data_IF_236507074743
#
_entry.id   IF_236507074743
#
_cell.length_a   1.000
_cell.length_b   1.000
_cell.length_c   1.000
_cell.angle_alpha   90.00
_cell.angle_beta   90.00
_cell.angle_gamma   90.00
#
_symmetry.space_group_name_H-M   'P 1'
#
loop_
_entity.id
_entity.type
_entity.pdbx_description
1 polymer ?
#
# COMPACT_ATOMS: atom_id res chain seq x y z
N UNK A 1 45.31 -53.42 -39.94
CA UNK A 1 44.77 -52.21 -39.82
C UNK A 1 44.26 -51.47 -39.81
N UNK A 2 42.98 -49.89 -39.57
CA UNK A 2 42.39 -49.19 -39.98
C UNK A 2 40.75 -49.98 -40.73
N UNK A 3 40.13 -49.50 -41.34
CA UNK A 3 38.80 -49.35 -39.65
C UNK A 3 37.62 -50.12 -40.13
N UNK A 4 36.88 -50.45 -39.36
CA UNK A 4 35.57 -50.85 -39.27
C UNK A 4 34.49 -49.67 -38.99
N UNK A 5 33.47 -49.50 -39.97
CA UNK A 5 32.21 -48.30 -39.92
C UNK A 5 31.11 -48.60 -38.95
N UNK A 6 30.61 -47.68 -39.12
CA UNK A 6 29.14 -48.09 -38.65
C UNK A 6 28.54 -47.11 -37.37
N UNK A 7 28.90 -46.03 -37.41
CA UNK A 7 27.76 -45.37 -36.05
C UNK A 7 26.50 -46.13 -36.39
N UNK A 8 25.56 -46.01 -34.51
CA UNK A 8 24.51 -45.92 -34.90
C UNK A 8 24.19 -44.95 -34.07
N UNK A 9 23.36 -44.48 -34.26
CA UNK A 9 21.94 -43.81 -33.32
C UNK A 9 21.74 -43.37 -32.25
N UNK A 10 21.52 -41.85 -32.49
CA UNK A 10 20.92 -40.27 -31.90
C UNK A 10 19.74 -40.84 -30.96
N UNK A 11 19.67 -40.79 -29.62
CA UNK A 11 18.41 -40.59 -29.10
C UNK A 11 17.30 -39.81 -29.77
N UNK A 12 16.04 -40.97 -30.24
CA UNK A 12 15.03 -40.64 -30.32
C UNK A 12 14.03 -40.65 -29.26
N UNK A 13 13.79 -39.79 -28.60
CA UNK A 13 12.27 -39.60 -27.74
C UNK A 13 11.19 -38.37 -28.01
N UNK A 14 11.24 -38.55 -29.23
CA UNK A 14 10.09 -37.55 -29.88
C UNK A 14 8.53 -37.72 -29.18
N UNK A 15 7.71 -36.89 -28.25
CA UNK A 15 6.13 -37.47 -28.56
C UNK A 15 6.02 -38.49 -27.40
N UNK A 16 4.99 -37.79 -26.21
CA UNK A 16 3.93 -38.33 -25.95
C UNK A 16 3.67 -37.27 -24.69
N UNK A 17 2.51 -36.46 -24.90
CA UNK A 17 1.87 -35.98 -24.46
C UNK A 17 1.78 -35.19 -23.31
N UNK A 18 0.75 -33.97 -23.43
CA UNK A 18 0.96 -32.68 -22.51
C UNK A 18 -0.11 -33.36 -21.21
N UNK A 19 -0.44 -32.91 -20.07
CA UNK A 19 -1.74 -32.12 -19.14
C UNK A 19 -0.85 -31.38 -18.87
N UNK A 20 -1.70 -29.98 -18.58
CA UNK A 20 -1.73 -28.52 -18.27
C UNK A 20 -1.93 -28.64 -16.90
N UNK A 21 -0.63 -27.80 -16.36
CA UNK A 21 -1.38 -27.00 -15.21
C UNK A 21 -0.24 -25.64 -15.35
N UNK A 22 -0.45 -24.40 -16.04
CA UNK A 22 -0.02 -23.07 -15.38
C UNK A 22 -0.55 -22.41 -14.77
N UNK A 23 0.08 -23.28 -13.47
CA UNK A 23 -0.15 -22.02 -12.17
C UNK A 23 0.96 -21.44 -12.66
N UNK A 24 0.00 -19.89 -13.30
CA UNK A 24 0.95 -18.72 -13.15
C UNK A 24 0.79 -17.87 -12.11
N UNK A 25 1.49 -18.69 -11.27
CA UNK A 25 1.64 -17.76 -9.78
C UNK A 25 2.56 -16.40 -10.50
N UNK A 26 1.61 -15.35 -10.57
CA UNK A 26 1.92 -13.81 -10.57
C UNK A 26 2.68 -13.61 -9.36
N UNK A 27 4.20 -13.84 -9.34
CA UNK A 27 5.23 -13.68 -8.32
C UNK A 27 5.08 -11.91 -9.25
N UNK A 28 4.31 -11.43 -7.98
CA UNK A 28 4.03 -9.62 -8.06
C UNK A 28 5.99 -9.54 -7.58
N UNK A 29 6.85 -9.39 -8.33
CA UNK A 29 8.31 -9.39 -8.14
C UNK A 29 8.36 -7.90 -7.69
N UNK A 30 8.19 -7.45 -6.72
CA UNK A 30 8.72 -6.14 -6.11
C UNK A 30 9.91 -5.84 -6.39
N UNK A 31 9.52 -5.43 -7.63
CA UNK A 31 11.25 -4.46 -8.38
C UNK A 31 10.56 -2.89 -7.56
N UNK A 32 10.93 -2.34 -6.44
CA UNK A 32 10.84 -0.97 -6.11
C UNK A 32 12.06 -0.60 -6.66
N UNK A 33 11.80 -0.04 -8.26
CA UNK A 33 13.00 1.05 -8.66
C UNK A 33 13.51 0.52 -10.56
N UNK A 34 12.51 0.53 -11.40
CA UNK A 34 12.65 1.51 -12.41
C UNK A 34 11.47 2.10 -12.72
N UNK A 35 11.75 3.38 -13.53
CA UNK A 35 10.25 4.48 -13.25
C UNK A 35 9.59 4.07 -14.54
N UNK A 36 8.33 3.75 -13.65
CA UNK A 36 7.08 3.63 -14.22
C UNK A 36 7.35 4.87 -14.43
N UNK A 37 6.69 5.46 -15.78
CA UNK A 37 6.84 7.27 -16.55
C UNK A 37 5.17 7.39 -16.17
N UNK A 38 4.48 6.45 -15.17
CA UNK A 38 3.00 6.97 -14.86
C UNK A 38 2.63 7.84 -13.34
N UNK A 39 2.64 8.90 -13.73
CA UNK A 39 2.75 9.48 -12.59
C UNK A 39 1.77 9.25 -11.23
N UNK A 40 0.79 8.25 -11.17
CA UNK A 40 -0.02 7.25 -10.06
C UNK A 40 0.61 6.57 -9.80
N UNK A 41 1.38 5.83 -10.96
CA UNK A 41 1.81 3.99 -10.10
C UNK A 41 3.04 4.55 -8.83
N UNK A 42 2.91 3.79 -8.07
CA UNK A 42 4.14 3.72 -6.96
C UNK A 42 3.64 3.85 -5.68
N UNK A 43 4.26 3.69 -4.49
CA UNK A 43 4.22 4.01 -3.61
C UNK A 43 4.14 5.30 -2.66
N UNK A 44 2.84 5.31 -1.96
CA UNK A 44 2.41 7.13 -1.59
C UNK A 44 1.98 6.89 0.01
N UNK A 45 2.98 7.90 0.56
CA UNK A 45 2.71 7.44 2.12
C UNK A 45 2.28 9.33 2.39
N UNK A 46 1.36 9.61 3.53
CA UNK A 46 1.39 11.05 3.85
C UNK A 46 0.05 10.77 5.56
N UNK A 47 -0.11 11.57 5.59
CA UNK A 47 -0.54 11.94 6.81
C UNK A 47 -1.72 12.52 7.01
N UNK A 48 -2.74 12.07 7.76
CA UNK A 48 -4.36 13.16 7.58
C UNK A 48 -5.19 12.70 8.57
N UNK A 49 -6.13 13.06 8.64
CA UNK A 49 -7.84 12.94 9.64
C UNK A 49 -8.63 11.80 8.89
N UNK A 50 -8.60 11.19 9.47
CA UNK A 50 -10.02 9.60 8.67
C UNK A 50 -10.97 9.82 9.78
N UNK A 51 -12.08 9.42 9.18
CA UNK A 51 -12.97 9.60 10.18
C UNK A 51 -13.18 9.98 11.80
N UNK A 52 -13.80 10.32 12.96
CA UNK A 52 -13.95 10.06 14.07
C UNK A 52 -12.87 10.05 15.29
N UNK A 53 -11.85 9.73 14.65
CA UNK A 53 -10.14 9.76 15.76
C UNK A 53 -9.77 11.10 15.89
N UNK A 54 -9.67 11.43 17.40
CA UNK A 54 -8.96 12.51 17.63
C UNK A 54 -7.47 12.54 17.03
N UNK A 55 -6.87 11.66 16.24
CA UNK A 55 -5.27 12.00 16.02
C UNK A 55 -5.67 11.43 13.88
N UNK A 56 -4.71 12.06 13.61
CA UNK A 56 -4.23 11.54 12.30
C UNK A 56 -3.37 10.31 12.20
N UNK A 57 -4.28 9.91 10.35
CA UNK A 57 -3.51 8.13 10.49
C UNK A 57 -2.54 8.35 9.28
N UNK A 58 -2.15 7.33 9.34
CA UNK A 58 -0.96 7.44 8.10
C UNK A 58 -1.51 6.73 6.72
N UNK A 59 -1.51 7.08 5.62
CA UNK A 59 -1.89 6.58 4.80
C UNK A 59 -1.06 5.88 4.38
N UNK A 60 -0.82 5.25 3.37
CA UNK A 60 -0.12 3.99 2.57
C UNK A 60 -0.74 3.69 1.42
N UNK A 61 -0.52 4.25 0.19
CA UNK A 61 -1.20 3.96 -1.02
C UNK A 61 -0.05 3.26 -2.21
N UNK A 62 -0.06 1.78 -2.74
CA UNK A 62 0.66 1.34 -3.66
C UNK A 62 -0.67 1.03 -4.90
N UNK A 63 -0.11 2.13 -5.46
CA UNK A 63 -1.11 2.22 -7.01
C UNK A 63 -0.22 1.54 -8.34
N UNK A 64 -0.67 0.40 -8.57
CA UNK A 64 -0.31 -0.21 -10.17
C UNK A 64 -1.52 0.17 -11.25
N UNK A 65 -1.26 0.08 -12.34
CA UNK A 65 -1.93 -0.23 -13.65
C UNK A 65 -2.30 -1.60 -13.65
N UNK A 66 -3.65 -1.56 -14.14
CA UNK A 66 -4.41 -3.13 -14.15
C UNK A 66 -4.07 -3.62 -15.22
N UNK A 67 -3.43 -3.03 -16.30
CA UNK A 67 -3.47 -3.44 -17.67
C UNK A 67 -4.61 -3.13 -18.80
N UNK A 68 -5.30 -2.59 -17.90
CA UNK A 68 -6.07 -1.75 -18.62
C UNK A 68 -5.78 -0.14 -18.71
N UNK A 69 -6.18 0.51 -20.01
CA UNK A 69 -5.22 1.70 -20.75
C UNK A 69 -5.63 2.74 -19.73
N UNK A 70 -6.75 2.60 -18.69
CA UNK A 70 -7.17 3.76 -17.73
C UNK A 70 -7.15 3.29 -16.25
N UNK A 71 -6.69 1.92 -16.19
CA UNK A 71 -7.06 1.42 -15.11
C UNK A 71 -6.09 1.16 -14.05
N UNK A 72 -6.40 1.02 -12.61
CA UNK A 72 -5.45 0.98 -11.99
C UNK A 72 -6.15 0.01 -10.83
N UNK A 73 -5.55 -0.65 -9.77
CA UNK A 73 -5.13 -1.09 -8.62
C UNK A 73 -4.59 -0.38 -7.58
N UNK A 74 -5.29 -0.07 -6.51
CA UNK A 74 -5.25 0.67 -5.29
C UNK A 74 -5.01 -0.16 -4.05
N UNK A 75 -3.61 -0.56 -3.64
CA UNK A 75 -3.76 -1.24 -2.19
C UNK A 75 -3.40 -0.04 -0.67
N UNK A 76 -4.82 0.16 -0.37
CA UNK A 76 -4.48 1.29 0.87
C UNK A 76 -4.23 0.15 2.45
N UNK A 77 -3.69 1.06 2.98
CA UNK A 77 -3.33 0.99 4.10
C UNK A 77 -3.59 2.30 5.24
N UNK A 78 -4.40 1.93 6.02
CA UNK A 78 -4.49 3.27 7.27
C UNK A 78 -3.89 2.31 8.63
N UNK A 79 -3.15 3.25 9.20
CA UNK A 79 -2.47 3.07 10.27
C UNK A 79 -2.19 3.97 11.07
N UNK A 80 -3.09 3.61 12.79
CA UNK A 80 -3.15 4.55 13.69
C UNK A 80 -3.37 3.82 14.99
N UNK A 81 -3.09 4.72 16.42
CA UNK A 81 -3.14 4.59 17.25
C UNK A 81 -4.94 4.52 17.70
N UNK A 82 -5.62 3.76 18.14
CA UNK A 82 -7.05 3.69 18.10
C UNK A 82 -6.99 3.11 19.96
N UNK A 83 -7.85 4.11 20.18
CA UNK A 83 -8.24 4.07 22.15
C UNK A 83 -9.47 3.24 21.86
N UNK A 84 -8.93 2.31 22.91
CA UNK A 84 -10.06 1.29 23.21
C UNK A 84 -10.96 1.75 24.22
N UNK A 85 -12.03 1.40 23.59
CA UNK A 85 -13.72 1.63 23.73
C UNK A 85 -13.97 2.16 24.61
N UNK A 86 -13.06 1.55 25.99
CA UNK A 86 -13.60 1.91 27.58
C UNK A 86 -11.55 2.99 28.44
N UNK A 87 -12.56 4.20 27.40
CA UNK A 87 -11.26 4.84 28.19
C UNK A 87 -12.34 5.23 29.64
N UNK A 88 -12.05 4.29 30.89
CA UNK A 88 -12.47 4.84 32.12
C UNK A 88 -12.07 5.31 33.08
N UNK A 89 -12.38 6.51 33.39
CA UNK A 89 -11.43 7.43 34.46
C UNK A 89 -10.44 7.62 34.25
N UNK A 90 -9.48 7.40 35.46
CA UNK A 90 -8.06 8.05 35.26
C UNK A 90 -7.09 7.37 34.35
N UNK A 91 -7.72 6.32 33.60
CA UNK A 91 -6.85 5.48 32.44
C UNK A 91 -7.22 5.31 31.17
N UNK A 92 -5.79 5.49 30.42
CA UNK A 92 -6.23 5.28 28.90
C UNK A 92 -5.56 4.20 28.07
N UNK A 93 -6.29 3.46 27.33
CA UNK A 93 -5.25 2.39 26.52
C UNK A 93 -5.69 2.60 24.86
N UNK A 94 -4.12 2.17 24.27
CA UNK A 94 -4.02 2.29 22.95
C UNK A 94 -3.73 1.10 22.52
N UNK A 95 -4.36 1.00 21.33
CA UNK A 95 -3.47 -0.21 20.26
C UNK A 95 -3.32 0.08 18.90
N UNK A 96 -2.31 -0.19 18.54
CA UNK A 96 -1.89 -0.22 17.10
C UNK A 96 -3.05 -0.68 16.14
N UNK A 97 -3.22 0.03 15.12
CA UNK A 97 -4.46 -0.72 14.01
C UNK A 97 -3.96 -0.01 12.95
N UNK A 98 -3.63 -1.71 11.79
CA UNK A 98 -3.93 -1.13 10.75
C UNK A 98 -4.80 -2.18 9.70
N UNK A 99 -5.45 -0.61 8.47
CA UNK A 99 -6.47 -1.67 8.14
C UNK A 99 -6.13 -1.53 6.48
N UNK A 100 -6.07 -2.73 5.72
CA UNK A 100 -5.93 -2.98 4.42
C UNK A 100 -7.12 -3.43 3.56
N UNK A 101 -7.59 -2.19 2.45
CA UNK A 101 -8.10 -2.41 1.34
C UNK A 101 -8.03 -2.54 0.12
N UNK A 102 -8.58 -3.03 -0.63
CA UNK A 102 -8.02 -2.97 -1.57
C UNK A 102 -9.39 -2.31 -2.64
N UNK A 103 -8.86 -1.34 -3.59
CA UNK A 103 -9.68 -0.48 -4.55
C UNK A 103 -9.22 -0.99 -5.93
N UNK A 104 -10.16 -0.10 -6.70
CA UNK A 104 -9.75 -0.14 -8.34
C UNK A 104 -10.20 1.27 -8.20
N UNK A 105 -9.51 1.87 -9.65
CA UNK A 105 -9.46 3.18 -10.03
C UNK A 105 -9.86 3.25 -11.08
N UNK A 106 -10.03 4.63 -11.35
CA UNK A 106 -10.08 4.75 -13.65
C UNK A 106 -9.59 5.72 -13.77
N UNK A 107 -8.80 6.40 -14.81
CA UNK A 107 -8.44 7.92 -15.17
C UNK A 107 -9.50 8.06 -16.14
N UNK A 108 -9.50 9.58 -15.43
CA UNK A 108 -10.91 10.56 -16.42
C UNK A 108 -10.38 11.91 -16.12
N UNK A 109 -9.82 12.26 -17.07
CA UNK A 109 -9.67 13.79 -16.90
C UNK A 109 -8.92 14.30 -16.25
N UNK A 110 -7.68 13.41 -15.89
CA UNK A 110 -6.43 13.46 -15.33
C UNK A 110 -6.87 13.29 -13.69
N UNK A 111 -8.00 13.24 -13.13
CA UNK A 111 -7.85 12.49 -11.65
C UNK A 111 -8.27 10.75 -12.02
N UNK A 112 -7.98 10.73 -11.00
CA UNK A 112 -8.41 8.87 -10.97
C UNK A 112 -9.32 8.46 -9.76
N UNK A 113 -10.17 8.39 -10.28
CA UNK A 113 -11.37 8.54 -9.56
C UNK A 113 -11.22 6.61 -9.13
N UNK A 114 -12.07 6.95 -7.77
CA UNK A 114 -11.85 5.31 -7.26
C UNK A 114 -13.57 4.83 -7.06
N UNK A 115 -12.88 3.31 -7.80
CA UNK A 115 -14.38 2.78 -8.19
C UNK A 115 -15.28 2.56 -6.39
N UNK A 116 -16.70 2.62 -7.17
CA UNK A 116 -17.88 2.39 -5.48
C UNK A 116 -17.85 3.27 -4.81
N UNK A 117 -16.69 4.41 -4.76
CA UNK A 117 -16.72 5.74 -4.24
C UNK A 117 -16.63 6.98 -4.38
N UNK A 118 -17.98 7.87 -4.74
CA UNK A 118 -17.54 9.18 -5.72
C UNK A 118 -16.98 10.22 -4.83
N UNK A 119 -17.14 9.96 -3.62
CA UNK A 119 -16.16 11.04 -2.72
C UNK A 119 -14.65 10.79 -2.78
N UNK A 120 -14.24 9.40 -3.32
CA UNK A 120 -12.76 9.43 -3.14
C UNK A 120 -12.11 9.28 -4.48
N UNK A 121 -10.80 10.50 -4.54
CA UNK A 121 -10.04 10.27 -5.94
C UNK A 121 -9.13 10.72 -5.52
N UNK A 122 -8.17 10.27 -6.99
CA UNK A 122 -6.41 11.13 -6.41
C UNK A 122 -6.46 12.15 -7.49
N UNK A 123 -5.72 13.21 -7.72
CA UNK A 123 -5.02 13.87 -8.40
C UNK A 123 -3.46 14.01 -8.33
N UNK A 124 -2.89 14.21 -9.39
CA UNK A 124 -1.58 14.44 -9.42
C UNK A 124 -0.92 15.89 -9.66
N UNK A 125 0.24 16.48 -8.52
CA UNK A 125 -0.01 17.39 -8.95
C UNK A 125 1.90 17.46 -9.27
N UNK A 126 1.96 18.03 -10.09
CA UNK A 126 3.00 17.48 -11.32
C UNK A 126 3.93 18.79 -10.56
N UNK A 127 4.09 19.87 -10.28
CA UNK A 127 4.63 21.01 -9.78
C UNK A 127 5.62 20.39 -8.41
N UNK A 128 4.67 19.97 -7.40
CA UNK A 128 5.17 19.25 -6.41
C UNK A 128 5.67 18.21 -5.90
N UNK A 129 5.19 17.04 -7.27
CA UNK A 129 5.47 15.72 -7.36
C UNK A 129 4.47 14.94 -6.09
N UNK A 130 3.61 15.32 -5.73
CA UNK A 130 2.22 15.07 -4.96
C UNK A 130 1.66 14.26 -4.91
N UNK A 131 0.49 13.19 -4.46
CA UNK A 131 -0.86 13.42 -4.88
C UNK A 131 -1.98 13.38 -3.68
N UNK A 132 -3.00 14.15 -4.50
CA UNK A 132 -4.09 14.56 -3.34
C UNK A 132 -5.41 13.64 -3.54
N UNK A 133 -5.19 13.14 -2.57
CA UNK A 133 -5.99 11.97 -2.37
C UNK A 133 -7.16 12.96 -1.24
N UNK A 134 -8.40 13.06 -2.21
CA UNK A 134 -9.92 13.20 -1.45
C UNK A 134 -10.49 12.12 -0.85
N UNK A 135 -10.75 11.69 0.19
CA UNK A 135 -11.30 10.93 1.12
C UNK A 135 -12.71 11.40 1.81
N UNK A 136 -14.03 11.27 1.36
CA UNK A 136 -14.62 12.21 1.96
C UNK A 136 -14.49 13.51 1.72
N UNK A 137 -14.84 14.15 3.21
CA UNK A 137 -14.96 15.48 2.85
C UNK A 137 -13.11 15.79 3.32
N UNK A 138 -12.55 14.78 4.03
CA UNK A 138 -10.79 14.84 3.90
C UNK A 138 -10.00 15.00 2.32
N UNK A 139 -8.90 16.30 2.46
CA UNK A 139 -8.14 15.98 1.17
C UNK A 139 -6.65 15.62 2.33
N UNK A 140 -5.87 14.49 2.00
CA UNK A 140 -4.63 14.10 2.59
C UNK A 140 -3.82 14.15 1.07
N UNK A 141 -2.21 14.49 1.63
CA UNK A 141 -1.44 15.09 0.95
C UNK A 141 -0.42 13.88 0.79
N UNK A 142 0.04 13.02 -0.28
CA UNK A 142 0.10 12.07 -0.21
C UNK A 142 2.17 12.44 -0.91
N UNK A 143 3.39 11.98 -0.52
CA UNK A 143 4.08 12.11 -1.44
C UNK A 143 4.94 10.51 -1.34
N UNK A 144 5.68 10.50 -2.85
CA UNK A 144 6.09 9.24 -3.18
C UNK A 144 7.58 8.42 -2.17
N UNK A 145 6.66 7.93 -1.77
CA UNK A 145 7.68 6.87 -0.78
C UNK A 145 8.68 5.98 -1.25
N UNK A 146 10.22 5.89 -0.33
CA UNK A 146 11.24 5.87 -0.61
C UNK A 146 11.57 4.14 0.20
N UNK A 147 10.84 4.29 1.60
CA UNK A 147 10.43 3.90 2.36
C UNK A 147 9.79 3.84 3.38
N UNK A 148 8.70 3.56 3.05
CA UNK A 148 7.07 3.39 3.32
C UNK A 148 6.96 2.71 4.89
N UNK A 149 8.06 1.72 5.06
CA UNK A 149 8.27 1.04 6.52
C UNK A 149 8.99 2.09 7.24
N UNK A 150 9.86 3.02 7.12
CA UNK A 150 10.55 3.61 8.02
C UNK A 150 9.68 4.76 8.19
N UNK A 151 9.17 4.98 6.75
CA UNK A 151 8.29 6.57 7.50
C UNK A 151 6.39 6.10 8.77
N UNK A 152 6.20 5.02 8.42
CA UNK A 152 5.38 4.28 9.24
C UNK A 152 5.89 4.12 10.82
N UNK A 153 6.84 3.74 10.88
CA UNK A 153 7.84 3.75 11.98
C UNK A 153 7.59 5.07 12.76
N UNK A 154 8.54 5.95 12.17
CA UNK A 154 8.79 7.73 12.14
C UNK A 154 7.41 8.28 12.88
N UNK A 155 6.73 7.98 12.41
CA UNK A 155 5.00 8.26 12.54
C UNK A 155 4.31 7.82 13.55
N UNK A 156 4.51 6.46 13.58
CA UNK A 156 3.62 5.37 15.17
C UNK A 156 4.61 5.92 15.98
N UNK A 157 5.96 6.70 16.24
CA UNK A 157 6.77 6.73 17.46
C UNK A 157 6.51 8.40 17.36
N UNK A 158 6.17 9.44 16.73
CA UNK A 158 5.96 10.67 17.19
C UNK A 158 4.47 10.06 17.79
N UNK A 159 3.50 10.08 16.75
CA UNK A 159 2.45 9.86 17.47
C UNK A 159 1.93 9.37 18.89
N UNK A 160 2.64 8.24 19.38
CA UNK A 160 2.65 7.89 20.59
C UNK A 160 3.57 8.62 21.48
N UNK A 161 4.66 9.19 20.88
CA UNK A 161 5.17 10.31 22.23
C UNK A 161 4.10 11.17 22.18
N UNK A 162 3.55 12.29 21.13
CA UNK A 162 1.68 12.85 21.39
C UNK A 162 1.02 12.60 22.26
N UNK A 163 0.83 11.34 21.90
CA UNK A 163 -0.27 10.82 23.21
C UNK A 163 0.03 10.87 24.72
N UNK A 164 1.44 9.86 24.54
CA UNK A 164 1.92 10.48 25.90
C UNK A 164 1.88 11.47 26.30
N UNK A 165 2.51 13.00 26.08
CA UNK A 165 2.22 13.96 26.47
C UNK A 165 1.40 14.56 27.01
N UNK A 166 0.04 14.32 26.13
CA UNK A 166 -1.44 14.92 26.41
C UNK A 166 -1.96 13.62 27.54
N UNK A 167 -1.60 12.75 27.99
CA UNK A 167 -2.09 11.88 28.58
C UNK A 167 -1.20 12.06 29.75
N UNK A 168 -0.28 12.12 30.10
CA UNK A 168 0.58 13.04 31.19
C UNK A 168 0.23 14.34 31.60
N UNK A 169 -0.34 15.34 30.96
CA UNK A 169 -0.94 16.38 31.17
C UNK A 169 -2.25 16.13 31.87
N UNK A 170 -2.93 15.01 31.47
CA UNK A 170 -4.51 14.54 32.26
C UNK A 170 -3.75 13.86 33.53
N UNK A 171 -2.98 13.32 33.76
CA UNK A 171 -2.96 12.74 35.20
C UNK A 171 -2.93 11.22 34.86
N UNK A 172 -3.31 10.90 33.43
CA UNK A 172 -4.31 9.65 33.53
C UNK A 172 -2.95 8.43 33.46
N UNK A 173 -2.95 7.27 33.75
CA UNK A 173 -2.28 6.05 33.44
C UNK A 173 -2.49 5.61 32.03
N UNK A 174 -1.39 4.92 31.19
CA UNK A 174 -1.36 4.78 29.84
C UNK A 174 -0.76 3.54 29.70
N UNK A 175 -1.52 2.62 28.40
CA UNK A 175 -0.72 1.34 27.78
C UNK A 175 -0.61 1.86 26.28
N UNK A 176 0.35 1.17 25.86
CA UNK A 176 0.12 1.26 24.18
C UNK A 176 0.59 -0.27 24.24
N UNK A 177 -0.40 -1.23 23.28
CA UNK A 177 -0.22 -2.19 22.21
C UNK A 177 0.30 -2.23 21.05
N UNK A 178 0.82 -3.04 20.51
CA UNK A 178 1.45 -2.59 19.41
C UNK A 178 0.59 -3.73 18.19
#
# INVERSE_FOLDING_TARGET
MIVKGGNPMRFSRFMKLAVVMAVTILAAVFISGCGSSDKFAGEWTGTGRYNQTDFDCFYDLKIEKDGNSNGYTIEQTRSYWNAKESISGSSASYSWKNETEKLTGSLQNDVLEIAGNSQSSLTYNADKEELQYKTGDTIVTLQKSKDAAGDLDSFKNRQKEELLDKLNKMGRNFSFTD
#
